data_IF_543639780370
#
_entry.id   IF_543639780370
#
_cell.length_a   1.000
_cell.length_b   1.000
_cell.length_c   1.000
_cell.angle_alpha   90.00
_cell.angle_beta   90.00
_cell.angle_gamma   90.00
#
_symmetry.space_group_name_H-M   'P 1'
#
loop_
_entity.id
_entity.type
_entity.pdbx_description
1 polymer ?
#
# COMPACT_ATOMS: atom_id res chain seq x y z
N UNK A 1 -3.81 2.35 -35.27
CA UNK A 1 -2.49 3.08 -34.32
C UNK A 1 -2.67 3.35 -32.85
N UNK A 2 -4.03 3.25 -32.31
CA UNK A 2 -4.38 3.23 -31.34
C UNK A 2 -4.45 1.97 -30.07
N UNK A 3 -4.94 1.05 -31.09
CA UNK A 3 -4.72 -0.57 -30.34
C UNK A 3 -3.39 -1.02 -30.49
N UNK A 4 -2.50 -0.47 -31.35
CA UNK A 4 -1.24 -1.26 -32.17
C UNK A 4 -0.28 -0.27 -30.38
N UNK A 5 -0.70 0.84 -30.11
CA UNK A 5 -0.12 1.51 -29.38
C UNK A 5 -0.17 0.98 -27.73
N UNK A 6 -1.34 0.36 -27.21
CA UNK A 6 -2.28 -0.23 -25.82
C UNK A 6 -1.48 -1.74 -26.12
N UNK A 7 -1.27 -2.43 -27.43
CA UNK A 7 -0.40 -3.65 -27.11
C UNK A 7 1.28 -3.43 -26.98
N UNK A 8 1.86 -2.24 -27.32
CA UNK A 8 3.01 -2.01 -27.00
C UNK A 8 3.23 -1.72 -25.64
N UNK A 9 2.20 -1.35 -24.98
CA UNK A 9 2.62 -0.83 -23.10
C UNK A 9 2.45 0.70 -23.28
N UNK A 10 2.20 1.44 -24.66
CA UNK A 10 2.69 2.66 -24.67
C UNK A 10 1.23 3.41 -24.42
N UNK A 11 0.31 3.20 -24.00
CA UNK A 11 -0.66 3.73 -23.71
C UNK A 11 -1.91 2.43 -22.47
N UNK A 12 -2.26 3.16 -22.09
CA UNK A 12 -2.90 2.18 -20.36
C UNK A 12 -3.89 3.21 -20.38
N UNK A 13 -4.94 2.30 -20.86
CA UNK A 13 -6.92 3.10 -19.95
C UNK A 13 -6.48 3.36 -18.74
N UNK A 14 -7.43 4.94 -18.73
CA UNK A 14 -7.42 5.41 -17.38
C UNK A 14 -7.96 4.79 -16.32
N UNK A 15 -9.29 4.30 -16.43
CA UNK A 15 -10.06 3.47 -15.96
C UNK A 15 -9.13 2.54 -14.79
N UNK A 16 -8.51 1.88 -15.79
CA UNK A 16 -7.27 0.85 -14.81
C UNK A 16 -6.39 1.86 -14.11
N UNK A 17 -5.82 2.52 -14.23
CA UNK A 17 -4.75 3.53 -13.25
C UNK A 17 -5.75 3.97 -11.98
N UNK A 18 -6.88 4.14 -12.16
CA UNK A 18 -8.19 5.06 -11.37
C UNK A 18 -8.63 3.50 -10.41
N UNK A 19 -8.92 2.42 -10.78
CA UNK A 19 -8.85 1.22 -9.92
C UNK A 19 -7.47 0.76 -9.31
N UNK A 20 -6.53 0.73 -10.01
CA UNK A 20 -5.31 0.42 -9.41
C UNK A 20 -5.06 1.42 -8.02
N UNK A 21 -4.89 2.37 -8.29
CA UNK A 21 -4.93 3.75 -7.21
C UNK A 21 -5.91 3.43 -6.09
N UNK A 22 -7.68 3.47 -6.44
CA UNK A 22 -8.65 3.18 -5.39
C UNK A 22 -8.40 2.12 -4.54
N UNK A 23 -7.74 0.88 -5.08
CA UNK A 23 -7.53 -0.54 -4.31
C UNK A 23 -6.35 -0.12 -3.80
N UNK A 24 -4.99 0.49 -4.06
CA UNK A 24 -3.86 0.54 -3.10
C UNK A 24 -4.58 1.75 -2.29
N UNK A 25 -5.42 2.86 -2.31
CA UNK A 25 -5.46 3.32 -1.18
C UNK A 25 -6.44 2.82 -0.06
N UNK A 26 -7.36 2.10 -0.48
CA UNK A 26 -7.81 1.27 0.03
C UNK A 26 -7.65 0.41 1.13
N UNK A 27 -6.02 -0.65 0.96
CA UNK A 27 -5.18 -1.14 1.75
C UNK A 27 -4.82 -0.27 1.89
N UNK A 28 -3.85 0.78 1.84
CA UNK A 28 -3.84 2.02 2.88
C UNK A 28 -4.71 2.15 4.10
N UNK A 29 -5.41 2.57 3.62
CA UNK A 29 -6.91 3.01 4.82
C UNK A 29 -6.82 1.98 5.52
N UNK A 30 -7.16 0.85 5.33
CA UNK A 30 -7.56 -0.24 6.36
C UNK A 30 -6.23 -0.86 6.92
N UNK A 31 -4.77 -0.89 6.36
CA UNK A 31 -3.77 -1.29 7.19
C UNK A 31 -3.62 0.06 8.68
N UNK A 32 -4.10 1.21 8.33
CA UNK A 32 -4.08 2.94 9.04
C UNK A 32 -5.08 2.25 10.13
N UNK A 33 -6.48 1.77 9.63
CA UNK A 33 -7.24 1.65 10.54
C UNK A 33 -7.45 0.57 11.55
N UNK A 34 -6.86 -0.29 11.19
CA UNK A 34 -6.23 -1.69 11.87
C UNK A 34 -5.22 -1.33 13.19
N UNK A 35 -3.82 -0.14 12.75
CA UNK A 35 -3.31 -0.01 13.39
C UNK A 35 -3.48 -0.06 15.21
N UNK A 36 -4.51 0.49 15.87
CA UNK A 36 -5.00 0.48 16.85
C UNK A 36 -4.76 -1.11 17.63
N UNK A 37 -5.75 -1.81 16.47
CA UNK A 37 -5.73 -3.25 16.98
C UNK A 37 -4.57 -4.00 17.37
N UNK A 38 -3.63 -3.75 16.35
CA UNK A 38 -2.96 -4.67 15.93
C UNK A 38 -1.53 -4.33 17.43
N UNK A 39 -1.49 -2.80 17.96
CA UNK A 39 -0.39 -2.64 18.80
C UNK A 39 -1.11 -2.59 20.49
N UNK A 40 -2.45 -2.64 20.20
CA UNK A 40 -2.98 -2.41 21.90
C UNK A 40 -2.55 -2.93 22.60
N UNK A 41 -2.53 -4.06 22.41
CA UNK A 41 -1.66 -5.20 23.68
C UNK A 41 -0.51 -4.96 24.09
N UNK A 42 0.57 -4.61 23.20
CA UNK A 42 1.96 -4.95 23.01
C UNK A 42 2.30 -3.13 23.72
N UNK A 43 1.26 -2.18 23.19
CA UNK A 43 1.52 -0.78 24.05
C UNK A 43 1.25 -0.78 25.60
N UNK A 44 -0.15 -1.32 25.49
CA UNK A 44 -0.14 -1.50 26.99
C UNK A 44 0.56 -2.45 27.87
N UNK A 45 1.38 -3.26 27.74
CA UNK A 45 2.68 -3.80 28.36
C UNK A 45 3.66 -3.22 28.08
N UNK A 46 3.98 -1.97 27.53
CA UNK A 46 5.03 -1.25 27.36
C UNK A 46 5.11 0.02 28.42
N UNK A 47 6.24 0.31 29.35
CA UNK A 47 6.33 0.96 29.79
C UNK A 47 7.57 2.25 29.54
N UNK A 48 8.26 1.71 28.72
CA UNK A 48 9.38 2.96 28.25
C UNK A 48 8.96 2.96 26.77
N UNK A 49 8.59 5.07 26.76
CA UNK A 49 8.44 5.91 25.83
C UNK A 49 9.18 5.36 25.06
N UNK A 50 10.14 5.32 24.74
CA UNK A 50 10.85 5.08 23.23
C UNK A 50 10.82 3.83 22.70
N UNK A 51 10.33 2.69 23.64
CA UNK A 51 9.76 1.57 22.93
C UNK A 51 8.07 1.59 22.49
N UNK A 52 7.13 2.63 23.38
CA UNK A 52 6.10 2.91 22.41
C UNK A 52 6.63 3.16 21.40
N UNK A 53 7.22 4.40 21.01
CA UNK A 53 7.46 5.29 20.24
C UNK A 53 7.52 4.53 18.90
N UNK A 54 8.82 3.51 19.28
CA UNK A 54 9.58 2.72 18.43
C UNK A 54 8.68 1.81 17.58
N UNK A 55 7.58 1.22 18.87
CA UNK A 55 6.01 0.15 18.05
C UNK A 55 5.26 1.02 17.16
N UNK A 56 4.99 2.71 17.29
CA UNK A 56 4.22 3.53 16.63
C UNK A 56 4.89 3.78 15.05
N UNK A 57 6.42 3.98 15.22
CA UNK A 57 6.66 4.08 13.95
C UNK A 57 7.12 3.18 13.36
N UNK A 58 7.34 2.00 13.48
CA UNK A 58 7.00 0.50 12.79
C UNK A 58 5.90 -0.04 12.26
N UNK A 59 4.77 0.50 12.67
CA UNK A 59 3.42 0.28 12.25
C UNK A 59 3.26 1.37 10.90
N UNK A 60 3.55 2.48 11.35
CA UNK A 60 3.04 3.88 10.57
C UNK A 60 4.21 3.71 9.39
N UNK A 61 5.53 3.53 9.19
CA UNK A 61 6.33 2.98 8.24
C UNK A 61 5.85 2.08 7.11
N UNK A 62 5.21 1.05 8.08
CA UNK A 62 4.78 -0.20 7.43
C UNK A 62 3.87 -0.21 6.41
N UNK A 63 2.82 0.84 6.93
CA UNK A 63 1.48 1.09 6.33
C UNK A 63 1.96 1.99 5.15
N UNK A 64 3.07 3.07 5.27
CA UNK A 64 3.27 4.32 4.06
C UNK A 64 4.09 3.28 3.22
N UNK A 65 5.01 2.27 3.55
CA UNK A 65 5.52 1.57 2.47
C UNK A 65 4.40 0.90 1.71
N UNK A 66 3.64 0.89 1.83
CA UNK A 66 2.50 0.32 0.87
C UNK A 66 2.45 0.96 -0.12
N UNK A 67 2.60 2.73 -0.18
CA UNK A 67 2.72 3.07 -1.29
C UNK A 67 3.64 4.00 -2.05
N UNK A 68 4.61 3.85 -0.92
CA UNK A 68 6.05 4.54 -0.90
C UNK A 68 6.82 3.82 -2.23
N UNK A 69 6.86 2.23 -2.50
CA UNK A 69 7.75 1.62 -3.27
C UNK A 69 7.14 1.92 -4.57
N UNK A 70 6.79 3.06 -5.26
CA UNK A 70 6.88 3.28 -6.43
C UNK A 70 6.38 2.80 -7.11
N UNK A 71 5.29 1.01 -7.13
CA UNK A 71 4.54 0.40 -8.35
C UNK A 71 3.34 0.71 -8.08
N UNK A 72 2.91 1.62 -7.79
CA UNK A 72 1.32 2.07 -7.79
C UNK A 72 0.65 1.46 -9.00
N UNK A 73 1.31 0.59 -10.30
CA UNK A 73 0.95 0.21 -11.58
C UNK A 73 1.94 -1.37 -11.71
N UNK A 74 2.83 -1.68 -11.28
CA UNK A 74 3.05 -2.78 -12.31
C UNK A 74 2.72 -4.17 -11.32
N UNK A 75 1.58 -4.36 -10.93
CA UNK A 75 1.31 -4.96 -9.85
C UNK A 75 0.40 -6.39 -10.40
N UNK A 76 0.94 -6.30 -11.95
CA UNK A 76 -0.18 -7.07 -13.21
C UNK A 76 0.80 -7.81 -14.09
N UNK A 77 2.20 -7.98 -13.55
CA UNK A 77 2.45 -8.85 -14.97
C UNK A 77 3.10 -10.38 -14.55
N UNK A 78 2.41 -10.66 -13.59
CA UNK A 78 2.43 -12.16 -12.80
C UNK A 78 1.26 -13.27 -13.02
N UNK A 79 0.41 -12.92 -14.23
CA UNK A 79 -0.54 -13.89 -14.44
C UNK A 79 -1.00 -14.27 -15.93
N UNK A 80 -0.54 -14.63 -16.56
CA UNK A 80 -0.78 -15.57 -17.80
C UNK A 80 0.52 -16.12 -18.24
N UNK A 81 0.59 -17.28 -17.52
CA UNK A 81 1.17 -18.19 -17.99
C UNK A 81 0.09 -19.24 -18.15
#
# INVERSE_FOLDING_TARGET
MLRLQEQRGELIRVDAVRHAVARRLSILRERFLGIPDRVATGLAATTDPVAVHQILEDEIRGALSLVADGDLLNSQEGSHA
#
